data_IF_768649384812
#
_entry.id   IF_768649384812
#
_cell.length_a   1.000
_cell.length_b   1.000
_cell.length_c   1.000
_cell.angle_alpha   90.00
_cell.angle_beta   90.00
_cell.angle_gamma   90.00
#
_symmetry.space_group_name_H-M   'P 1'
#
loop_
_entity.id
_entity.type
_entity.pdbx_description
1 polymer ?
#
# COMPACT_ATOMS: atom_id res chain seq x y z
N UNK A 1 12.79 -16.60 -5.50
CA UNK A 1 13.58 -16.45 -4.64
C UNK A 1 13.54 -17.42 -3.27
N UNK A 2 15.19 -17.57 -2.81
CA UNK A 2 15.23 -18.59 -2.21
C UNK A 2 14.12 -18.08 -0.67
N UNK A 3 13.26 -19.14 -0.35
CA UNK A 3 12.47 -19.12 0.90
C UNK A 3 13.41 -18.67 2.39
N UNK A 4 14.60 -18.99 2.30
CA UNK A 4 15.26 -18.63 3.51
C UNK A 4 16.04 -17.23 3.35
N UNK A 5 15.81 -16.15 2.07
CA UNK A 5 16.24 -15.03 1.67
C UNK A 5 15.08 -14.02 2.19
N UNK A 6 13.73 -14.83 1.94
CA UNK A 6 12.61 -14.05 1.98
C UNK A 6 12.77 -14.32 4.01
N UNK A 7 12.81 -15.32 4.46
CA UNK A 7 12.35 -15.39 6.13
C UNK A 7 13.35 -14.49 6.45
N UNK A 8 14.72 -14.25 6.16
CA UNK A 8 15.66 -13.34 6.69
C UNK A 8 15.21 -12.01 6.34
N UNK A 9 14.67 -11.07 5.33
CA UNK A 9 14.26 -9.78 4.85
C UNK A 9 13.25 -9.74 6.29
N UNK A 10 12.33 -10.58 6.36
CA UNK A 10 11.30 -10.24 6.96
C UNK A 10 11.29 -9.95 8.60
N UNK A 11 12.74 -10.72 9.06
CA UNK A 11 13.17 -10.76 10.72
C UNK A 11 13.96 -9.60 10.55
N UNK A 12 14.74 -9.11 9.09
CA UNK A 12 15.64 -7.68 9.63
C UNK A 12 14.42 -6.42 9.34
N UNK A 13 13.07 -6.29 8.27
CA UNK A 13 12.21 -5.88 8.48
C UNK A 13 11.80 -5.52 9.84
N UNK A 14 11.70 -6.23 10.50
CA UNK A 14 10.58 -6.17 11.84
C UNK A 14 11.72 -5.71 13.24
N UNK A 15 12.83 -5.94 12.65
CA UNK A 15 13.77 -5.21 13.80
C UNK A 15 14.19 -3.27 13.27
N UNK A 16 14.28 -3.29 11.85
CA UNK A 16 14.33 -2.16 11.20
C UNK A 16 13.39 -1.12 11.46
N UNK A 17 12.22 -1.83 11.83
CA UNK A 17 11.11 -1.14 11.24
C UNK A 17 10.06 -1.24 12.67
N UNK A 18 10.91 -1.92 13.57
CA UNK A 18 10.34 -1.25 14.85
C UNK A 18 9.71 -0.17 15.15
N UNK A 19 8.31 0.15 15.53
CA UNK A 19 7.84 1.46 15.81
C UNK A 19 8.37 2.48 17.38
N UNK A 20 8.75 3.26 17.07
CA UNK A 20 9.16 3.57 18.57
C UNK A 20 8.60 4.13 19.86
N UNK A 21 8.55 4.79 21.06
CA UNK A 21 8.03 4.75 22.02
C UNK A 21 7.19 5.77 21.33
N UNK A 22 7.67 6.57 21.18
CA UNK A 22 6.62 7.93 20.47
C UNK A 22 5.55 8.01 19.21
N UNK A 23 6.08 6.82 18.57
CA UNK A 23 5.15 6.49 17.80
C UNK A 23 4.09 5.68 17.95
N UNK A 24 4.18 4.38 18.73
CA UNK A 24 3.55 3.22 18.99
C UNK A 24 1.80 3.80 19.94
N UNK A 25 1.95 4.97 20.67
CA UNK A 25 0.72 5.65 21.19
C UNK A 25 -0.28 6.21 19.69
N UNK A 26 0.48 6.67 18.71
CA UNK A 26 -0.39 7.13 17.79
C UNK A 26 -0.70 6.08 16.42
N UNK A 27 -0.19 5.27 15.84
CA UNK A 27 -0.34 3.67 15.90
C UNK A 27 -1.90 3.32 16.41
N UNK A 28 -1.40 3.40 17.60
CA UNK A 28 -2.82 2.86 18.40
C UNK A 28 -4.14 3.41 18.59
N UNK A 29 -3.91 4.83 18.34
CA UNK A 29 -4.99 5.40 18.37
C UNK A 29 -5.47 5.82 16.74
N UNK A 30 -4.88 5.32 16.14
CA UNK A 30 -5.45 5.53 14.33
C UNK A 30 -6.12 4.17 14.37
N UNK A 31 -5.39 2.92 14.69
CA UNK A 31 -5.77 1.63 14.83
C UNK A 31 -7.63 1.01 15.31
N UNK A 32 -7.44 2.37 16.57
CA UNK A 32 -8.94 2.14 17.69
C UNK A 32 -10.00 2.92 16.79
N UNK A 33 -9.51 4.38 16.16
CA UNK A 33 -10.41 4.66 14.93
C UNK A 33 -11.06 4.23 13.86
N UNK A 34 -9.72 3.39 12.94
CA UNK A 34 -9.85 2.86 11.62
C UNK A 34 -10.33 1.35 12.10
N UNK A 35 -10.42 0.89 12.92
CA UNK A 35 -11.32 -0.87 13.53
C UNK A 35 -10.13 -1.95 13.43
N UNK A 36 -10.87 -2.99 13.02
CA UNK A 36 -10.03 -4.38 13.06
C UNK A 36 -9.51 -4.63 12.38
N UNK A 37 -7.92 -4.61 12.48
CA UNK A 37 -7.24 -5.28 10.88
C UNK A 37 -8.30 -6.62 10.53
N UNK A 38 -8.77 -7.22 11.17
CA UNK A 38 -9.03 -8.60 10.30
C UNK A 38 -10.41 -8.53 9.46
N UNK A 39 -11.40 -7.09 10.06
CA UNK A 39 -11.98 -6.70 8.87
C UNK A 39 -11.14 -5.75 7.62
N UNK A 40 -10.29 -5.67 7.09
CA UNK A 40 -9.37 -4.70 6.78
C UNK A 40 -8.95 -5.02 5.41
N UNK A 41 -9.00 -4.64 4.54
CA UNK A 41 -8.23 -4.76 3.24
C UNK A 41 -6.90 -3.44 2.72
N UNK A 42 -5.81 -3.35 3.08
CA UNK A 42 -5.27 -2.52 3.32
C UNK A 42 -4.46 -2.39 2.02
N UNK A 43 -4.59 -1.02 0.99
CA UNK A 43 -4.38 -0.95 -0.20
C UNK A 43 -3.51 0.11 -0.01
N UNK A 44 -2.45 0.08 -0.76
CA UNK A 44 -1.17 1.12 -1.42
C UNK A 44 -1.38 1.34 -2.03
N UNK A 45 -1.47 2.55 -2.84
CA UNK A 45 -1.58 3.28 -4.17
C UNK A 45 -0.57 4.31 -4.01
N UNK A 46 0.47 4.07 -5.05
CA UNK A 46 1.56 4.88 -5.20
C UNK A 46 1.73 5.61 -6.83
N UNK A 47 1.06 6.72 -7.01
CA UNK A 47 0.89 7.10 -7.97
C UNK A 47 2.38 8.14 -8.57
N UNK A 48 2.85 9.21 -7.73
CA UNK A 48 4.05 10.02 -8.36
C UNK A 48 3.75 10.51 -9.42
N UNK A 49 4.48 11.16 -10.35
CA UNK A 49 4.30 12.17 -11.05
C UNK A 49 3.54 12.91 -10.86
N UNK A 50 2.42 13.70 -11.92
CA UNK A 50 1.42 14.57 -11.74
C UNK A 50 -0.05 14.05 -11.34
N UNK A 51 -0.31 12.85 -10.87
CA UNK A 51 -1.00 12.58 -10.40
C UNK A 51 -0.91 12.33 -8.76
N UNK A 52 0.28 12.46 -7.81
CA UNK A 52 0.35 12.58 -6.89
C UNK A 52 0.24 13.87 -6.68
N UNK A 53 -0.01 14.37 -5.04
CA UNK A 53 -0.04 15.93 -4.63
C UNK A 53 0.90 16.50 -4.61
N UNK A 54 1.99 15.72 -4.52
CA UNK A 54 3.64 16.89 -4.42
C UNK A 54 4.44 16.82 -5.41
N UNK A 55 3.60 16.68 -6.98
CA UNK A 55 4.00 16.48 -8.27
C UNK A 55 5.58 15.73 -8.39
N UNK A 56 6.09 14.90 -8.52
CA UNK A 56 6.91 14.34 -8.75
C UNK A 56 7.54 13.82 -9.84
N UNK A 57 9.01 13.70 -10.30
CA UNK A 57 9.33 13.14 -11.63
C UNK A 57 9.08 11.60 -12.51
N UNK A 58 8.85 11.02 -11.41
CA UNK A 58 8.53 9.20 -11.35
C UNK A 58 6.93 9.30 -11.24
N UNK A 59 6.38 8.97 -11.94
CA UNK A 59 4.93 8.27 -12.24
C UNK A 59 5.07 7.03 -12.14
N UNK A 60 4.74 6.18 -11.19
CA UNK A 60 4.25 5.27 -11.16
C UNK A 60 2.95 4.51 -11.61
N UNK A 61 1.85 5.61 -11.57
CA UNK A 61 0.40 5.48 -12.18
C UNK A 61 0.41 6.14 -13.63
N UNK A 62 0.04 5.82 -14.99
CA UNK A 62 -0.90 6.53 -15.56
C UNK A 62 -1.99 6.73 -15.55
N UNK A 63 -2.47 7.81 -16.18
CA UNK A 63 -3.95 7.60 -16.05
C UNK A 63 -4.78 7.08 -16.95
N UNK A 64 -4.38 5.78 -17.69
CA UNK A 64 -4.91 4.60 -17.55
C UNK A 64 -4.99 3.85 -16.81
N UNK A 65 -3.92 3.55 -15.96
CA UNK A 65 -4.11 2.72 -14.73
C UNK A 65 -4.94 3.02 -13.96
N UNK A 66 -4.91 4.79 -13.56
CA UNK A 66 -5.88 5.21 -13.01
C UNK A 66 -7.17 5.24 -12.88
N UNK A 67 -7.77 5.08 -13.92
CA UNK A 67 -9.17 4.38 -14.46
C UNK A 67 -9.49 3.48 -13.80
N UNK A 68 -8.50 2.28 -14.61
CA UNK A 68 -8.64 0.70 -13.57
C UNK A 68 -8.64 0.85 -12.16
N UNK A 69 -7.98 0.94 -11.70
CA UNK A 69 -7.77 1.28 -10.25
C UNK A 69 -9.15 0.61 -10.05
N UNK A 70 -10.37 1.31 -9.67
CA UNK A 70 -11.26 0.99 -8.76
C UNK A 70 -11.88 -0.22 -9.26
N UNK A 71 -11.75 -1.11 -10.57
CA UNK A 71 -11.96 -2.38 -11.39
C UNK A 71 -11.07 -3.65 -10.46
N UNK A 72 -9.82 -2.85 -10.31
CA UNK A 72 -8.84 -3.57 -9.42
C UNK A 72 -9.39 -4.00 -8.28
N UNK A 73 -9.92 -2.64 -7.58
CA UNK A 73 -9.81 -3.14 -6.25
C UNK A 73 -11.47 -3.77 -5.87
N UNK A 74 -11.86 -3.28 -6.32
CA UNK A 74 -13.67 -4.14 -6.50
C UNK A 74 -13.38 -5.83 -6.50
N UNK A 75 -12.13 -5.89 -7.64
CA UNK A 75 -12.00 -7.52 -8.00
C UNK A 75 -11.34 -8.19 -6.17
N UNK A 76 -10.65 -7.34 -5.89
CA UNK A 76 -9.97 -7.94 -4.58
C UNK A 76 -10.88 -7.75 -3.23
N UNK A 77 -12.09 -6.93 -3.46
CA UNK A 77 -12.98 -6.91 -2.33
C UNK A 77 -14.02 -8.20 -2.85
N UNK A 78 -14.25 -8.77 -3.78
CA UNK A 78 -14.70 -9.53 -4.27
C UNK A 78 -14.50 -10.93 -4.13
N UNK A 79 -13.45 -11.06 -4.42
CA UNK A 79 -12.02 -12.50 -3.92
C UNK A 79 -11.98 -12.68 -2.83
N UNK A 80 -12.24 -11.80 -1.66
CA UNK A 80 -12.07 -11.00 0.06
C UNK A 80 -13.02 -12.19 0.74
N UNK A 81 -12.15 -13.24 1.60
CA UNK A 81 -12.76 -13.73 2.48
C UNK A 81 -13.40 -13.30 4.04
N UNK A 82 -13.45 -11.76 3.87
CA UNK A 82 -14.06 -11.13 5.06
C UNK A 82 -15.06 -10.65 4.67
N UNK A 83 -16.09 -10.91 5.39
CA UNK A 83 -17.52 -10.82 5.34
C UNK A 83 -18.07 -9.14 4.67
N UNK A 84 -19.15 -9.15 3.86
CA UNK A 84 -18.96 -8.05 3.23
C UNK A 84 -19.60 -6.96 4.33
N UNK A 85 -20.34 -6.96 5.60
CA UNK A 85 -20.80 -5.98 6.60
C UNK A 85 -19.56 -5.64 7.29
N UNK A 86 -18.64 -6.49 7.23
CA UNK A 86 -17.63 -5.73 7.52
C UNK A 86 -16.63 -5.15 7.36
N UNK A 87 -16.37 -5.57 6.04
CA UNK A 87 -15.38 -5.31 5.01
C UNK A 87 -15.26 -3.72 5.14
N UNK A 88 -13.99 -3.26 5.41
CA UNK A 88 -13.50 -1.84 4.93
C UNK A 88 -11.88 -1.81 4.13
N UNK A 89 -11.87 -0.68 3.73
CA UNK A 89 -10.41 -0.59 2.44
C UNK A 89 -9.65 0.55 3.66
N UNK A 90 -8.46 0.43 3.92
CA UNK A 90 -8.08 1.49 4.60
C UNK A 90 -6.73 1.73 3.63
N UNK A 91 -6.84 2.70 2.63
CA UNK A 91 -6.19 3.31 2.19
C UNK A 91 -5.10 4.34 2.36
N UNK A 92 -3.24 3.87 1.51
CA UNK A 92 -2.78 4.41 1.90
C UNK A 92 -2.13 5.06 0.22
N UNK A 93 -2.02 6.53 0.11
CA UNK A 93 -1.84 6.89 -1.54
C UNK A 93 -0.97 8.30 -1.07
N UNK A 94 -0.58 8.39 -2.32
CA UNK A 94 0.41 10.24 -2.40
C UNK A 94 -0.70 11.22 -3.03
N UNK A 95 -2.25 10.90 -3.25
CA UNK A 95 -2.99 11.46 -4.44
C UNK A 95 -4.25 11.42 -3.94
N UNK A 96 -4.68 12.96 -3.67
CA UNK A 96 -6.34 13.19 -3.18
C UNK A 96 -7.02 12.42 -4.36
N UNK A 97 -6.74 12.59 -5.72
CA UNK A 97 -7.69 12.12 -6.42
C UNK A 97 -8.23 10.86 -6.14
N UNK A 98 -7.33 9.79 -5.76
CA UNK A 98 -7.51 8.58 -5.74
C UNK A 98 -8.33 8.24 -4.69
N UNK A 99 -8.25 8.87 -3.52
CA UNK A 99 -9.21 8.86 -2.66
C UNK A 99 -10.55 9.09 -3.20
N UNK A 100 -10.75 10.64 -3.30
CA UNK A 100 -11.93 10.77 -3.76
C UNK A 100 -12.33 9.77 -5.18
N UNK A 101 -11.95 9.28 -5.67
CA UNK A 101 -12.19 8.48 -6.61
C UNK A 101 -12.78 6.80 -6.42
N UNK A 102 -11.71 6.24 -5.44
CA UNK A 102 -12.68 5.38 -4.68
C UNK A 102 -13.38 5.24 -3.41
N UNK A 103 -14.07 6.49 -2.86
CA UNK A 103 -14.93 6.85 -2.43
C UNK A 103 -16.02 6.78 -3.20
N UNK A 104 -15.94 7.43 -4.22
CA UNK A 104 -17.37 7.31 -5.21
C UNK A 104 -17.82 6.11 -5.40
N UNK A 105 -16.70 5.65 -6.26
CA UNK A 105 -16.68 4.01 -7.14
C UNK A 105 -16.69 2.71 -6.37
N UNK A 106 -16.40 2.79 -5.00
CA UNK A 106 -16.80 1.87 -4.51
C UNK A 106 -17.90 1.78 -3.61
N UNK A 107 -18.63 2.68 -3.22
CA UNK A 107 -19.93 2.58 -2.54
C UNK A 107 -20.49 0.97 -2.25
N UNK A 108 -21.17 0.50 -1.34
CA UNK A 108 -21.35 1.26 0.03
C UNK A 108 -19.76 1.00 0.80
N UNK A 109 -19.08 0.42 0.28
CA UNK A 109 -17.51 -0.11 0.67
C UNK A 109 -17.00 1.28 1.87
N UNK A 110 -16.54 1.35 2.68
CA UNK A 110 -16.20 2.75 3.68
C UNK A 110 -14.57 2.76 3.43
N UNK A 111 -14.11 3.60 2.40
CA UNK A 111 -12.88 4.03 2.69
C UNK A 111 -12.38 4.95 3.85
N UNK A 112 -11.27 4.64 4.50
CA UNK A 112 -10.79 4.93 5.65
C UNK A 112 -8.95 4.95 5.53
N UNK A 113 -8.66 6.10 5.79
CA UNK A 113 -7.11 6.80 5.66
C UNK A 113 -6.79 7.12 6.79
N UNK A 114 -5.14 7.85 7.64
CA UNK A 114 -4.82 8.14 8.48
C UNK A 114 -5.09 9.45 8.33
N UNK A 115 -5.75 9.99 9.58
CA UNK A 115 -6.33 11.34 10.07
C UNK A 115 -5.23 12.05 10.73
N UNK A 116 -4.19 11.54 11.15
CA UNK A 116 -3.07 12.72 12.14
C UNK A 116 -2.09 13.00 10.70
N UNK A 117 -1.43 13.78 10.60
CA UNK A 117 -0.57 14.41 10.00
C UNK A 117 -0.43 14.57 8.07
N UNK A 118 -0.02 15.58 7.68
CA UNK A 118 -0.23 15.57 6.64
C UNK A 118 0.71 14.62 5.22
N UNK A 119 -0.41 14.57 4.58
CA UNK A 119 -0.07 13.70 2.86
C UNK A 119 1.17 14.45 2.51
N UNK A 120 2.51 13.35 1.92
CA UNK A 120 3.59 13.60 1.16
C UNK A 120 4.29 12.70 1.05
N UNK A 121 5.71 13.03 0.31
CA UNK A 121 6.59 12.45 -0.10
C UNK A 121 7.71 12.18 0.91
N UNK A 122 8.72 10.97 1.08
CA UNK A 122 9.47 11.39 2.00
C UNK A 122 11.36 11.40 0.79
N UNK A 123 11.40 11.76 -0.32
CA UNK A 123 12.29 11.77 -1.31
C UNK A 123 12.40 12.75 -1.89
N UNK A 124 11.47 13.78 -1.66
CA UNK A 124 11.53 15.37 -1.85
C UNK A 124 12.16 16.06 -0.82
N UNK A 125 13.25 16.59 -0.75
CA UNK A 125 14.26 17.73 -0.28
C UNK A 125 13.56 18.46 0.63
N UNK A 126 12.41 18.69 1.30
CA UNK A 126 12.10 19.11 2.88
C UNK A 126 10.75 18.44 2.97
N UNK A 127 10.52 17.26 3.47
CA UNK A 127 9.70 16.48 4.13
C UNK A 127 9.75 16.84 5.79
N UNK A 128 8.17 17.41 5.52
CA UNK A 128 8.29 17.66 7.41
C UNK A 128 7.97 16.53 8.16
N UNK A 129 8.49 16.77 9.57
CA UNK A 129 8.46 15.36 10.46
C UNK A 129 7.01 14.79 10.00
N UNK A 130 5.84 15.64 10.07
CA UNK A 130 4.47 14.60 10.24
C UNK A 130 4.42 13.97 8.89
N UNK A 131 5.34 14.35 7.83
CA UNK A 131 4.80 13.65 6.26
C UNK A 131 5.55 12.39 6.58
N UNK A 132 6.75 12.27 7.45
CA UNK A 132 7.44 11.09 7.63
C UNK A 132 6.78 10.09 8.62
N UNK A 133 6.33 10.79 9.68
CA UNK A 133 5.65 10.23 10.56
C UNK A 133 4.49 9.45 10.05
N UNK A 134 3.76 10.18 9.27
CA UNK A 134 2.79 9.71 8.71
C UNK A 134 3.01 8.40 7.52
N UNK A 135 3.85 8.36 7.11
CA UNK A 135 4.39 7.13 5.98
C UNK A 135 4.69 6.00 7.16
N UNK A 136 5.10 6.18 8.12
CA UNK A 136 5.51 5.14 9.34
C UNK A 136 3.99 4.63 9.69
N UNK A 137 3.46 5.76 10.17
CA UNK A 137 1.57 5.23 10.40
C UNK A 137 1.12 4.44 9.87
N UNK A 138 1.05 5.21 8.07
CA UNK A 138 0.25 4.34 6.99
C UNK A 138 1.43 2.65 6.75
N UNK A 139 2.40 2.79 6.69
CA UNK A 139 2.86 1.55 6.41
C UNK A 139 2.76 0.07 7.49
N UNK A 140 2.29 0.97 9.23
CA UNK A 140 2.18 -0.56 10.20
C UNK A 140 0.96 -0.52 10.02
N UNK A 141 -0.10 0.47 9.52
CA UNK A 141 -1.88 0.01 9.27
C UNK A 141 -2.24 -0.89 8.14
N UNK A 142 -1.08 -0.47 7.07
CA UNK A 142 -1.52 -1.66 6.25
C UNK A 142 -0.94 -2.77 5.96
N UNK A 143 0.44 -2.54 7.02
CA UNK A 143 1.11 -4.10 7.21
C UNK A 143 0.32 -5.13 8.40
N UNK A 144 -0.54 -4.86 8.87
CA UNK A 144 -1.47 -5.30 9.77
C UNK A 144 -2.68 -5.73 9.31
N UNK A 145 -3.18 -5.51 8.04
CA UNK A 145 -4.79 -5.72 7.61
C UNK A 145 -4.38 -7.23 7.53
N UNK A 146 -5.88 -7.84 7.07
CA UNK A 146 -5.92 -9.21 6.92
C UNK A 146 -5.53 -9.45 5.18
N UNK A 147 -5.91 -8.75 4.21
CA UNK A 147 -5.29 -8.70 2.78
C UNK A 147 -4.63 -7.24 2.40
N UNK A 148 -3.54 -7.78 1.70
CA UNK A 148 -3.37 -6.26 1.14
C UNK A 148 -3.26 -6.38 -0.58
N UNK A 149 -3.56 -4.92 -1.15
CA UNK A 149 -3.29 -4.86 -2.43
C UNK A 149 -1.93 -3.49 -2.88
N UNK A 150 -1.62 -3.89 -2.79
CA UNK A 150 -0.05 -2.90 -3.41
C UNK A 150 0.40 -2.76 -4.63
N UNK A 151 0.97 -1.06 -4.62
CA UNK A 151 1.37 -1.07 -5.98
C UNK A 151 3.19 -1.96 -6.20
N UNK A 152 3.19 -2.70 -7.39
CA UNK A 152 4.45 -3.61 -7.58
C UNK A 152 5.68 -3.33 -7.38
N UNK A 153 5.69 -1.70 -7.91
CA UNK A 153 7.21 -1.01 -8.12
C UNK A 153 7.53 -0.64 -6.95
N UNK A 154 6.44 -0.21 -5.74
CA UNK A 154 6.89 1.20 -4.53
C UNK A 154 8.07 0.04 -3.72
N UNK A 155 8.56 0.86 -2.93
CA UNK A 155 9.78 0.34 -1.91
C UNK A 155 8.97 0.26 -0.88
N UNK A 156 8.07 1.10 -0.35
CA UNK A 156 6.65 0.72 0.26
C UNK A 156 5.95 0.03 0.49
N UNK A 157 5.50 -0.38 -1.10
CA UNK A 157 4.79 -1.91 -0.75
C UNK A 157 5.70 -2.90 -0.70
N UNK A 158 6.88 -2.91 -0.29
CA UNK A 158 8.12 -4.20 -0.61
C UNK A 158 8.20 -4.39 1.16
N UNK A 159 8.29 -3.27 1.85
CA UNK A 159 8.39 -3.38 3.19
C UNK A 159 7.16 -3.70 3.72
N UNK A 160 5.92 -3.13 3.48
CA UNK A 160 4.91 -3.40 3.89
C UNK A 160 4.86 -5.00 3.85
N UNK A 161 5.22 -5.61 2.45
CA UNK A 161 4.25 -7.14 2.26
C UNK A 161 6.08 -7.96 3.12
N UNK A 162 6.91 -7.41 3.28
CA UNK A 162 7.76 -7.97 4.48
C UNK A 162 7.34 -7.74 5.84
N UNK A 163 6.79 -6.97 6.35
CA UNK A 163 6.49 -6.69 7.76
C UNK A 163 5.29 -7.39 8.13
N UNK A 164 3.95 -7.66 6.68
CA UNK A 164 2.65 -8.68 7.35
C UNK A 164 2.63 -9.80 7.19
N UNK A 165 4.28 -10.57 7.02
CA UNK A 165 4.37 -11.57 7.26
C UNK A 165 3.64 -12.89 6.31
N UNK A 166 3.80 -12.34 4.58
CA UNK A 166 3.08 -13.12 3.26
C UNK A 166 1.73 -13.38 3.55
N UNK A 167 0.79 -12.26 4.43
CA UNK A 167 -0.46 -12.33 4.04
C UNK A 167 -0.81 -12.17 2.46
N UNK A 168 -1.64 -13.01 1.93
CA UNK A 168 -1.84 -12.82 1.08
C UNK A 168 -2.10 -11.45 0.32
N UNK A 169 -0.76 -10.93 -0.81
CA UNK A 169 -0.65 -9.93 -1.23
C UNK A 169 -1.31 -9.61 -3.01
N UNK A 170 -2.22 -8.85 -3.08
CA UNK A 170 -2.35 -8.76 -4.61
C UNK A 170 -1.73 -7.66 -5.54
N UNK A 171 -1.30 -7.94 -5.98
CA UNK A 171 -0.20 -6.26 -6.62
C UNK A 171 -1.45 -5.55 -8.01
N UNK A 172 -1.31 -4.32 -7.36
CA UNK A 172 -1.48 -3.41 -8.46
C UNK A 172 -0.40 -3.35 -9.13
N UNK A 173 -0.99 -3.82 -10.89
CA UNK A 173 0.18 -3.81 -11.77
C UNK A 173 0.35 -2.38 -12.21
N UNK A 174 1.39 -1.68 -11.75
CA UNK A 174 1.89 -0.01 -12.91
C UNK A 174 2.31 -0.95 -13.82
N UNK A 175 2.07 -0.54 -15.03
CA UNK A 175 2.62 -0.90 -16.20
C UNK A 175 4.65 0.06 -16.14
N UNK A 176 5.13 -1.53 -16.58
CA UNK A 176 6.28 -1.17 -16.75
C UNK A 176 6.89 0.42 -17.32
N UNK A 177 7.21 1.19 -16.92
CA UNK A 177 8.00 2.28 -17.11
C UNK A 177 8.81 1.44 -18.11
N UNK A 178 9.46 1.91 -19.63
CA UNK A 178 10.31 1.58 -20.34
C UNK A 178 11.48 1.76 -19.79
N UNK A 179 12.05 2.00 -18.41
CA UNK A 179 13.40 2.15 -17.58
C UNK A 179 13.81 1.07 -17.59
N UNK A 180 14.42 0.38 -18.46
CA UNK A 180 15.30 -1.11 -18.32
C UNK A 180 16.07 -0.79 -16.84
N UNK A 181 15.66 -1.12 -15.73
CA UNK A 181 16.32 -0.92 -14.42
C UNK A 181 16.23 -2.22 -14.10
N UNK A 182 17.49 -3.43 -14.28
CA UNK A 182 17.75 -4.77 -13.90
C UNK A 182 17.29 -5.33 -12.95
N UNK A 183 15.96 -5.38 -12.62
CA UNK A 183 15.05 -6.00 -11.55
C UNK A 183 14.07 -6.96 -11.63
N UNK A 184 14.43 -8.02 -12.54
CA UNK A 184 13.26 -9.01 -13.13
C UNK A 184 13.72 -9.95 -13.69
N UNK A 185 14.13 -11.19 -13.59
CA UNK A 185 13.91 -11.90 -14.31
C UNK A 185 12.71 -12.79 -14.39
N UNK A 186 12.58 -13.01 -15.77
CA UNK A 186 11.26 -13.56 -16.29
C UNK A 186 11.08 -15.02 -15.40
N UNK A 187 10.42 -15.04 -15.12
CA UNK A 187 9.94 -16.56 -14.82
C UNK A 187 9.40 -16.80 -16.23
N UNK A 188 9.68 -18.21 -17.24
CA UNK A 188 9.26 -18.59 -17.80
C UNK A 188 8.48 -20.22 -17.66
N UNK A 189 7.42 -19.59 -16.86
CA UNK A 189 6.00 -20.98 -17.07
C UNK A 189 6.02 -21.34 -18.72
N UNK A 190 6.84 -21.97 -19.33
CA UNK A 190 6.42 -22.77 -20.20
C UNK A 190 5.65 -24.22 -19.65
N UNK A 191 4.36 -24.39 -18.90
CA UNK A 191 3.35 -25.45 -19.02
C UNK A 191 3.63 -26.28 -20.19
N UNK A 192 4.02 -26.76 -20.87
CA UNK A 192 3.58 -27.98 -22.14
C UNK A 192 2.88 -29.21 -21.26
N UNK A 193 1.80 -29.33 -21.69
CA UNK A 193 1.50 -30.74 -21.68
C UNK A 193 1.19 -31.75 -20.40
#
# INVERSE_FOLDING_TARGET
MDEGWDAYLRYLTRIIYNPSSALLPVIRQERARIGSPDNQIGVHIRCGGQLSDINEYTAFVTKDIMASIPGVVRSAINGSAIPRDKLFIFLSTDSSLVVDMLERELQPIPIKTTAVYTRGHSTIGLVSDDTLKRSFVDMFLVADSKELLLTSSSAFSRIVQWMSGNKHASAIIAPHSNSQGRWGRKRNDSVSL
#
